data_IF_243524660088
#
_entry.id   IF_243524660088
#
_cell.length_a   1.000
_cell.length_b   1.000
_cell.length_c   1.000
_cell.angle_alpha   90.00
_cell.angle_beta   90.00
_cell.angle_gamma   90.00
#
_symmetry.space_group_name_H-M   'P 1'
#
loop_
_entity.id
_entity.type
_entity.pdbx_description
1 polymer ?
#
# COMPACT_ATOMS: atom_id res chain seq x y z
N UNK A 1 -41.84 -12.67 5.62
CA UNK A 1 -40.61 -12.94 6.63
C UNK A 1 -39.98 -11.96 6.30
N UNK A 2 -39.43 -11.05 7.21
CA UNK A 2 -37.58 -10.68 6.56
C UNK A 2 -36.93 -11.34 7.45
N UNK A 3 -35.69 -11.25 6.47
CA UNK A 3 -34.77 -12.14 7.04
C UNK A 3 -33.85 -11.38 8.12
N UNK A 4 -33.75 -11.72 8.84
CA UNK A 4 -32.84 -10.70 10.41
C UNK A 4 -31.58 -11.10 9.43
N UNK A 5 -30.77 -9.72 9.46
CA UNK A 5 -29.85 -9.61 9.00
C UNK A 5 -28.80 -9.69 10.33
N UNK A 6 -27.82 -10.41 9.52
CA UNK A 6 -26.51 -10.90 10.34
C UNK A 6 -26.35 -9.82 11.38
N UNK A 7 -26.30 -10.10 12.51
CA UNK A 7 -25.78 -8.84 13.36
C UNK A 7 -24.13 -9.17 13.29
N UNK A 8 -23.93 -7.79 13.69
CA UNK A 8 -22.41 -6.80 13.49
C UNK A 8 -21.08 -7.78 14.76
N UNK A 9 -22.54 -8.40 15.27
CA UNK A 9 -21.94 -9.08 16.46
C UNK A 9 -21.11 -10.38 16.03
N UNK A 10 -21.42 -11.11 15.13
CA UNK A 10 -21.17 -12.27 14.16
C UNK A 10 -19.81 -12.18 13.38
N UNK A 11 -19.33 -11.40 12.81
CA UNK A 11 -17.85 -11.37 11.99
C UNK A 11 -17.18 -11.07 12.70
N UNK A 12 -15.83 -11.90 13.23
CA UNK A 12 -14.87 -11.84 13.75
C UNK A 12 -14.22 -10.55 12.87
N UNK A 13 -13.89 -9.71 14.17
CA UNK A 13 -13.56 -8.13 14.01
C UNK A 13 -11.72 -8.39 13.74
N UNK A 14 -11.41 -9.39 13.91
CA UNK A 14 -9.67 -9.50 13.67
C UNK A 14 -9.52 -10.46 12.56
N UNK A 15 -10.16 -10.84 11.78
CA UNK A 15 -10.30 -11.62 10.29
C UNK A 15 -10.65 -11.21 8.88
N UNK A 16 -10.11 -11.37 8.42
CA UNK A 16 -10.09 -10.74 6.72
C UNK A 16 -10.65 -12.13 6.15
N UNK A 17 -11.18 -13.16 6.54
CA UNK A 17 -12.17 -14.47 5.98
C UNK A 17 -13.31 -14.12 5.21
N UNK A 18 -13.25 -14.68 3.99
CA UNK A 18 -14.06 -14.16 3.05
C UNK A 18 -13.97 -12.48 2.15
N UNK A 19 -12.83 -12.17 2.24
CA UNK A 19 -12.40 -11.01 2.17
C UNK A 19 -11.32 -11.08 0.58
N UNK A 20 -11.86 -10.51 -0.40
CA UNK A 20 -10.96 -10.19 -1.02
C UNK A 20 -9.76 -9.08 -1.57
N UNK A 21 -8.62 -8.91 -1.51
CA UNK A 21 -7.18 -8.21 -1.80
C UNK A 21 -6.86 -7.98 -3.22
N UNK A 22 -6.90 -7.03 -3.72
CA UNK A 22 -5.36 -6.30 -4.76
C UNK A 22 -4.23 -5.64 -4.06
N UNK A 23 -3.32 -6.66 -4.16
CA UNK A 23 -2.31 -5.34 -3.28
C UNK A 23 -1.28 -5.41 -4.75
N UNK A 24 -0.88 -4.40 -5.02
CA UNK A 24 0.43 -3.82 -6.48
C UNK A 24 1.58 -4.18 -5.86
N UNK A 25 2.41 -4.67 -6.77
CA UNK A 25 4.07 -5.01 -6.21
C UNK A 25 3.85 -6.10 -5.26
N UNK A 26 3.56 -7.12 -5.25
CA UNK A 26 4.11 -7.71 -4.31
C UNK A 26 4.93 -9.14 -4.45
N UNK A 27 5.34 -8.81 -5.07
CA UNK A 27 6.98 -9.89 -5.65
C UNK A 27 8.21 -9.66 -4.16
N UNK A 28 7.87 -8.82 -3.90
CA UNK A 28 9.28 -8.68 -2.86
C UNK A 28 8.95 -7.46 -2.04
N UNK A 29 9.63 -7.06 -0.80
CA UNK A 29 9.64 -6.18 0.05
C UNK A 29 8.16 -5.60 0.82
N UNK A 30 7.72 -4.62 1.07
CA UNK A 30 6.25 -4.09 1.57
C UNK A 30 5.48 -4.44 0.76
N UNK A 31 5.34 -5.00 -0.23
CA UNK A 31 4.45 -5.63 -0.72
C UNK A 31 4.43 -6.68 -0.86
N UNK A 32 5.51 -7.97 -0.85
CA UNK A 32 5.32 -9.07 -0.66
C UNK A 32 4.81 -9.26 1.38
N UNK A 33 5.17 -8.33 1.64
CA UNK A 33 4.61 -8.66 3.16
C UNK A 33 3.28 -8.13 3.88
N UNK A 34 2.80 -7.19 3.17
CA UNK A 34 1.00 -6.88 3.08
C UNK A 34 0.48 -8.37 2.25
N UNK A 35 0.63 -8.68 1.04
CA UNK A 35 0.48 -9.73 0.60
C UNK A 35 0.42 -10.56 1.74
N UNK A 36 1.39 -11.34 2.38
CA UNK A 36 1.24 -12.45 3.57
C UNK A 36 0.51 -12.18 4.42
N UNK A 37 0.70 -10.76 5.09
CA UNK A 37 -0.15 -10.49 6.16
C UNK A 37 -1.44 -10.78 6.16
N UNK A 38 -2.21 -9.74 5.02
CA UNK A 38 -3.99 -10.09 4.40
C UNK A 38 -4.18 -11.92 4.04
N UNK A 39 -3.40 -12.38 3.77
CA UNK A 39 -3.27 -14.07 3.27
C UNK A 39 -3.48 -15.19 4.54
N UNK A 40 -2.93 -14.17 5.61
CA UNK A 40 -2.50 -15.09 6.93
C UNK A 40 -3.92 -14.31 7.71
N UNK A 41 -4.57 -13.20 7.61
CA UNK A 41 -5.63 -13.05 8.41
C UNK A 41 -6.65 -13.75 7.47
N UNK A 42 -6.68 -14.73 6.40
CA UNK A 42 -8.04 -15.28 5.67
C UNK A 42 -8.31 -14.37 4.40
N UNK A 43 -7.63 -13.47 3.71
CA UNK A 43 -8.23 -12.77 2.58
C UNK A 43 -7.92 -13.79 1.34
N UNK A 44 -8.55 -13.95 0.39
CA UNK A 44 -8.22 -14.01 -0.87
C UNK A 44 -7.17 -13.20 -1.64
N UNK A 45 -5.94 -13.05 -1.95
CA UNK A 45 -5.15 -12.03 -2.28
C UNK A 45 -4.78 -12.17 -3.78
N UNK A 46 -4.92 -11.45 -4.61
CA UNK A 46 -4.32 -11.21 -6.33
C UNK A 46 -3.39 -10.43 -5.70
N UNK A 47 -2.29 -10.16 -6.31
CA UNK A 47 -0.60 -9.41 -6.59
C UNK A 47 -0.15 -9.45 -7.67
N UNK A 48 0.51 -8.85 -8.12
CA UNK A 48 0.92 -8.40 -9.64
C UNK A 48 2.27 -7.84 -9.57
N UNK A 49 3.57 -8.01 -10.06
CA UNK A 49 4.70 -7.71 -10.28
C UNK A 49 5.00 -7.19 -12.10
N UNK A 50 6.04 -6.87 -12.43
CA UNK A 50 6.78 -6.88 -13.45
C UNK A 50 7.76 -8.40 -13.85
N UNK A 51 8.26 -8.98 -13.09
CA UNK A 51 9.28 -9.29 -12.81
C UNK A 51 8.52 -11.23 -12.61
N UNK A 52 8.56 -11.36 -13.79
CA UNK A 52 7.67 -13.07 -13.75
C UNK A 52 8.12 -13.67 -13.04
N UNK A 53 9.55 -14.31 -12.93
CA UNK A 53 10.50 -14.90 -12.08
C UNK A 53 10.48 -14.67 -10.65
N UNK A 54 10.31 -13.58 -10.39
CA UNK A 54 10.57 -13.33 -8.89
C UNK A 54 8.62 -13.44 -8.71
N UNK A 55 7.20 -13.19 -9.08
CA UNK A 55 6.40 -13.34 -8.66
C UNK A 55 6.07 -14.61 -8.76
N UNK A 56 6.60 -15.39 -9.60
CA UNK A 56 6.34 -16.96 -9.28
C UNK A 56 7.46 -17.97 -8.31
N UNK A 57 8.12 -17.29 -8.22
CA UNK A 57 9.04 -17.72 -7.00
C UNK A 57 8.11 -17.20 -5.60
N UNK A 58 7.68 -16.33 -5.31
CA UNK A 58 6.58 -15.73 -4.34
C UNK A 58 5.62 -16.84 -4.25
N UNK A 59 5.09 -16.68 -5.52
CA UNK A 59 3.56 -17.99 -5.52
C UNK A 59 4.11 -19.41 -5.06
N UNK A 60 4.93 -19.87 -5.37
CA UNK A 60 5.35 -21.29 -4.87
C UNK A 60 5.48 -21.18 -3.52
N UNK A 61 6.35 -20.66 -2.48
CA UNK A 61 6.21 -19.85 -1.13
C UNK A 61 4.94 -19.86 -0.66
N UNK A 62 3.98 -19.05 -0.95
CA UNK A 62 2.65 -18.60 -0.32
C UNK A 62 1.84 -19.83 -0.65
N UNK A 63 1.96 -20.80 -2.15
CA UNK A 63 1.44 -22.08 -1.93
C UNK A 63 1.57 -22.86 -1.16
N UNK A 64 3.25 -23.53 -0.84
CA UNK A 64 3.50 -24.45 0.30
C UNK A 64 3.28 -23.75 1.61
N UNK A 65 3.09 -22.60 1.60
CA UNK A 65 2.62 -22.08 3.22
C UNK A 65 0.46 -22.16 3.64
N UNK A 66 0.19 -22.51 2.30
CA UNK A 66 -1.42 -22.98 2.52
C UNK A 66 -1.73 -21.44 2.11
N UNK A 67 -1.20 -20.14 1.56
CA UNK A 67 -1.96 -18.87 1.73
C UNK A 67 -2.47 -18.68 0.08
N UNK A 68 -4.39 -18.29 0.51
CA UNK A 68 -4.40 -18.05 -1.22
C UNK A 68 -4.14 -16.91 -1.85
N UNK A 69 -2.96 -16.76 -2.36
CA UNK A 69 -2.68 -15.99 -3.46
C UNK A 69 -2.75 -16.61 -4.94
N UNK A 70 -3.29 -15.35 -5.33
CA UNK A 70 -2.84 -15.72 -6.82
C UNK A 70 -2.21 -14.45 -8.23
N UNK A 71 -1.86 -14.10 -8.86
CA UNK A 71 -0.92 -13.64 -9.47
C UNK A 71 -0.77 -13.56 -10.68
N UNK A 72 -0.48 -12.18 -10.93
CA UNK A 72 -0.27 -11.71 -12.68
C UNK A 72 1.04 -10.69 -12.97
N UNK A 73 1.30 -10.83 -13.86
CA UNK A 73 2.16 -10.20 -14.84
C UNK A 73 1.89 -8.39 -14.82
N UNK A 74 2.25 -7.34 -14.53
CA UNK A 74 2.33 -6.28 -14.83
C UNK A 74 2.94 -5.01 -14.26
N UNK A 75 2.98 -4.16 -15.46
CA UNK A 75 3.72 -2.97 -15.34
C UNK A 75 2.85 -1.68 -14.65
N UNK A 76 2.56 -1.45 -13.75
CA UNK A 76 1.53 -0.23 -13.08
C UNK A 76 1.58 1.04 -13.88
N UNK A 77 3.06 1.13 -14.43
CA UNK A 77 2.90 2.61 -15.40
C UNK A 77 2.31 2.43 -16.47
N UNK A 78 1.85 1.36 -16.93
CA UNK A 78 1.26 1.13 -18.37
C UNK A 78 -0.57 0.91 -17.89
N UNK A 79 -0.85 2.11 -18.54
CA UNK A 79 -2.94 2.01 -18.67
C UNK A 79 -3.19 1.14 -18.86
N UNK A 80 -2.83 0.38 -20.34
CA UNK A 80 -3.61 -1.01 -20.57
C UNK A 80 -3.69 -2.20 -19.79
N UNK A 81 -1.95 -2.31 -18.80
CA UNK A 81 -2.14 -3.57 -18.17
C UNK A 81 -2.55 -3.18 -17.27
N UNK A 82 -3.12 -2.10 -16.41
CA UNK A 82 -4.15 -1.68 -15.20
C UNK A 82 -5.64 -2.15 -15.97
N UNK A 83 -5.47 -1.71 -16.75
CA UNK A 83 -7.10 -2.44 -17.20
C UNK A 83 -6.99 -3.88 -17.23
N UNK A 84 -6.13 -4.30 -17.62
CA UNK A 84 -6.48 -5.81 -17.66
C UNK A 84 -6.04 -6.57 -16.78
N UNK A 85 -5.44 -5.85 -15.82
CA UNK A 85 -4.99 -6.50 -14.45
C UNK A 85 -6.88 -6.46 -13.91
N UNK A 86 -7.48 -5.16 -13.75
CA UNK A 86 -8.59 -5.21 -13.14
C UNK A 86 -10.13 -6.11 -13.74
N UNK A 87 -9.96 -6.47 -14.92
CA UNK A 87 -10.58 -7.38 -15.29
C UNK A 87 -10.29 -8.91 -15.35
N UNK A 88 -8.68 -9.47 -14.97
CA UNK A 88 -8.87 -10.36 -14.23
C UNK A 88 -9.39 -10.45 -12.97
N UNK A 89 -8.57 -9.61 -11.90
CA UNK A 89 -9.75 -9.42 -10.72
C UNK A 89 -10.63 -9.50 -10.19
N UNK A 90 -11.97 -8.95 -11.79
CA UNK A 90 -12.88 -8.96 -11.63
C UNK A 90 -13.80 -10.26 -12.10
N UNK A 91 -13.08 -10.83 -12.92
CA UNK A 91 -13.18 -12.39 -13.12
C UNK A 91 -12.98 -13.34 -11.55
N UNK A 92 -11.46 -12.83 -11.14
CA UNK A 92 -11.41 -14.00 -10.29
C UNK A 92 -12.12 -13.77 -9.30
N UNK A 93 -12.32 -12.43 -8.56
CA UNK A 93 -13.41 -12.10 -7.50
C UNK A 93 -14.25 -12.56 -7.58
N UNK A 94 -15.55 -12.52 -9.10
CA UNK A 94 -16.83 -12.46 -9.32
C UNK A 94 -17.26 -11.20 -8.93
N UNK A 95 -16.60 -10.01 -9.30
CA UNK A 95 -16.96 -8.64 -9.63
C UNK A 95 -16.89 -7.94 -7.96
N UNK A 96 -16.37 -9.05 -7.40
CA UNK A 96 -16.57 -7.83 -5.73
C UNK A 96 -15.11 -8.08 -5.57
N UNK A 97 -14.50 -6.81 -5.00
CA UNK A 97 -13.10 -6.63 -4.09
C UNK A 97 -13.57 -6.10 -3.25
N UNK A 98 -12.97 -6.44 -1.80
CA UNK A 98 -13.09 -5.54 -0.64
C UNK A 98 -11.98 -4.70 -0.30
N UNK A 99 -10.47 -4.96 -0.58
CA UNK A 99 -9.13 -4.34 -0.26
C UNK A 99 -8.40 -3.82 -1.21
N UNK A 100 -8.01 -2.83 -1.57
CA UNK A 100 -7.28 -2.28 -2.37
C UNK A 100 -6.06 -1.97 -2.22
N UNK A 101 -4.96 -2.14 -2.32
CA UNK A 101 -3.55 -1.91 -1.47
C UNK A 101 -2.74 -1.36 -2.68
N UNK A 102 -2.66 0.20 -3.71
CA UNK A 102 -1.78 0.60 -4.38
C UNK A 102 -0.76 0.89 -3.50
N UNK A 103 0.34 0.02 -4.05
CA UNK A 103 1.47 -0.17 -3.38
C UNK A 103 3.10 -0.02 -3.92
N UNK A 104 2.72 0.06 -5.28
CA UNK A 104 4.21 0.50 -6.49
C UNK A 104 4.25 1.86 -5.92
N UNK A 105 5.85 2.29 -6.05
CA UNK A 105 6.65 3.41 -6.01
C UNK A 105 7.95 3.83 -6.12
N UNK A 106 8.29 4.11 -7.04
CA UNK A 106 9.52 4.71 -7.35
C UNK A 106 10.06 5.93 -6.82
N UNK A 107 11.45 6.29 -6.68
CA UNK A 107 12.00 7.73 -6.39
C UNK A 107 13.12 7.90 -6.88
N UNK A 108 13.44 8.78 -7.13
CA UNK A 108 14.71 9.68 -7.75
C UNK A 108 15.24 10.40 -6.09
N UNK A 109 16.73 9.65 -5.99
CA UNK A 109 17.37 10.85 -5.13
C UNK A 109 18.18 12.30 -5.71
N UNK A 110 18.12 13.09 -6.14
CA UNK A 110 18.64 14.00 -7.12
C UNK A 110 18.38 15.54 -6.21
N UNK A 111 18.95 16.51 -6.82
CA UNK A 111 18.46 17.84 -6.63
C UNK A 111 17.31 18.21 -7.56
N UNK A 112 16.27 19.15 -7.32
CA UNK A 112 15.29 19.27 -8.28
C UNK A 112 15.63 19.69 -9.51
N UNK A 113 16.68 20.97 -9.95
CA UNK A 113 16.98 21.09 -10.76
C UNK A 113 17.65 20.37 -11.73
N UNK A 114 18.17 18.92 -11.67
CA UNK A 114 19.13 17.77 -11.96
C UNK A 114 17.64 16.98 -12.49
N UNK A 115 16.49 16.98 -12.22
CA UNK A 115 15.38 16.27 -12.73
C UNK A 115 15.47 16.71 -14.04
N UNK A 116 14.91 15.20 -15.02
CA UNK A 116 14.52 15.35 -15.99
C UNK A 116 13.39 15.07 -15.91
N UNK A 117 12.47 15.97 -17.27
CA UNK A 117 11.23 15.71 -17.72
C UNK A 117 10.33 13.98 -17.97
N UNK A 118 11.16 13.33 -18.66
CA UNK A 118 11.27 11.78 -18.78
C UNK A 118 11.28 10.88 -16.66
N UNK A 119 12.39 11.34 -16.20
CA UNK A 119 12.31 11.13 -15.05
C UNK A 119 10.76 11.36 -13.92
N UNK A 120 10.17 12.81 -14.14
CA UNK A 120 9.36 13.42 -13.53
C UNK A 120 7.91 12.41 -14.40
N UNK A 121 7.60 12.29 -15.61
CA UNK A 121 6.59 11.75 -15.85
C UNK A 121 6.28 9.98 -15.81
N UNK A 122 7.61 9.54 -15.65
CA UNK A 122 7.90 8.03 -15.30
C UNK A 122 7.20 7.89 -13.50
N UNK A 123 7.97 9.05 -12.52
CA UNK A 123 7.64 9.34 -11.61
C UNK A 123 6.27 9.14 -11.12
N UNK A 124 5.60 10.38 -11.81
CA UNK A 124 4.43 10.41 -11.92
C UNK A 124 3.24 9.17 -12.38
N UNK A 125 3.43 8.75 -13.49
CA UNK A 125 3.00 7.67 -13.98
C UNK A 125 2.77 6.29 -13.19
N UNK A 126 4.08 6.31 -12.09
CA UNK A 126 4.25 4.85 -11.52
C UNK A 126 3.35 5.34 -10.55
N UNK A 127 3.53 6.13 -9.65
CA UNK A 127 3.30 6.37 -8.22
C UNK A 127 1.95 7.15 -8.10
N UNK A 128 1.53 8.21 -8.75
CA UNK A 128 0.53 8.65 -8.59
C UNK A 128 -0.79 8.27 -9.69
N UNK A 129 -0.51 8.33 -11.05
CA UNK A 129 -1.75 7.71 -12.32
C UNK A 129 -1.91 6.69 -11.70
N UNK A 130 -1.01 5.54 -11.23
CA UNK A 130 -1.03 4.30 -11.07
C UNK A 130 -2.69 4.19 -9.90
N UNK A 131 -2.06 4.73 -8.63
CA UNK A 131 -2.98 4.75 -7.77
C UNK A 131 -3.92 5.31 -7.88
N UNK A 132 -4.34 6.56 -8.98
CA UNK A 132 -5.45 7.22 -8.70
C UNK A 132 -6.45 6.42 -10.28
N UNK A 133 -5.94 5.44 -10.79
CA UNK A 133 -6.57 5.21 -11.87
C UNK A 133 -7.18 3.29 -11.36
N UNK A 134 -6.10 2.90 -10.74
CA UNK A 134 -6.62 1.81 -10.08
C UNK A 134 -7.81 2.02 -8.59
N UNK A 135 -7.86 3.16 -8.43
CA UNK A 135 -8.95 3.95 -7.35
C UNK A 135 -10.17 3.66 -7.98
N UNK A 136 -10.04 4.32 -8.96
CA UNK A 136 -10.88 4.45 -9.99
C UNK A 136 -11.98 3.31 -11.04
N UNK A 137 -11.07 2.23 -11.24
CA UNK A 137 -11.06 0.91 -11.86
C UNK A 137 -11.74 -0.03 -11.00
N UNK A 138 -11.62 0.35 -9.46
CA UNK A 138 -11.94 -0.57 -8.43
C UNK A 138 -13.06 -0.26 -7.87
N UNK A 139 -13.44 1.16 -8.43
CA UNK A 139 -14.44 1.63 -6.93
C UNK A 139 -16.05 1.12 -7.49
N UNK A 140 -16.64 0.44 -8.27
CA UNK A 140 -17.23 -0.29 -8.25
C UNK A 140 -17.28 -1.78 -7.90
N UNK A 141 -16.18 -2.18 -7.79
CA UNK A 141 -16.16 -4.04 -7.24
C UNK A 141 -15.94 -3.65 -5.60
N UNK A 142 -15.48 -2.11 -5.22
CA UNK A 142 -15.65 -2.32 -4.22
C UNK A 142 -16.20 -1.93 -3.24
N UNK A 143 -17.44 -1.10 -3.94
CA UNK A 143 -18.93 -0.65 -3.98
C UNK A 143 -19.96 -1.82 -3.73
N UNK A 144 -19.80 -3.02 -4.66
CA UNK A 144 -20.06 -4.18 -4.80
C UNK A 144 -19.93 -4.57 -3.61
N UNK A 145 -18.63 -5.05 -2.86
CA UNK A 145 -18.31 -5.69 -2.30
C UNK A 145 -19.34 -5.73 -0.52
N UNK A 146 -19.74 -4.19 -1.01
CA UNK A 146 -20.50 -3.76 0.62
C UNK A 146 -19.74 -3.24 1.95
N UNK A 147 -18.32 -3.26 1.30
CA UNK A 147 -17.74 -3.01 2.34
C UNK A 147 -16.12 -2.97 1.90
N UNK A 148 -15.83 -1.85 0.95
CA UNK A 148 -15.00 -1.54 0.65
C UNK A 148 -13.99 -0.81 1.53
N UNK A 149 -12.21 -0.92 1.30
CA UNK A 149 -11.35 -0.23 1.70
C UNK A 149 -10.00 -0.65 1.10
N UNK A 150 -9.58 1.22 1.26
CA UNK A 150 -7.99 1.31 0.43
C UNK A 150 -7.27 1.61 1.18
N UNK A 151 -5.61 1.20 0.91
CA UNK A 151 -4.54 1.52 1.74
C UNK A 151 -3.96 2.02 0.61
N UNK A 152 -3.77 3.35 0.64
CA UNK A 152 -2.57 3.91 0.18
C UNK A 152 -1.17 3.67 0.40
N UNK A 153 -0.35 3.43 -0.58
CA UNK A 153 1.29 3.47 0.32
C UNK A 153 2.18 4.50 -0.27
N UNK A 154 1.93 5.21 0.87
CA UNK A 154 2.10 6.86 0.73
C UNK A 154 4.19 6.57 1.25
N UNK A 155 4.28 7.58 2.11
CA UNK A 155 5.66 8.04 2.54
C UNK A 155 5.64 8.81 3.68
N UNK A 156 6.81 8.84 4.74
CA UNK A 156 7.10 10.20 5.40
C UNK A 156 7.29 11.57 4.42
N UNK A 157 7.69 11.11 3.48
CA UNK A 157 8.34 12.41 2.25
C UNK A 157 6.96 12.74 1.54
N UNK A 158 5.95 12.23 1.55
CA UNK A 158 4.47 13.08 1.66
C UNK A 158 3.74 14.02 3.22
N UNK A 159 4.90 13.51 4.20
CA UNK A 159 4.77 14.36 5.16
C UNK A 159 5.70 15.69 5.56
N UNK A 160 7.06 15.28 5.60
CA UNK A 160 7.95 16.26 5.94
C UNK A 160 9.11 16.23 4.62
N UNK A 161 9.76 16.77 4.87
CA UNK A 161 11.15 17.13 3.86
C UNK A 161 11.62 16.01 4.07
N UNK A 162 12.26 15.27 2.75
CA UNK A 162 13.59 14.53 2.47
C UNK A 162 13.84 15.35 1.87
N UNK A 163 15.40 15.54 1.82
CA UNK A 163 16.15 16.06 1.11
C UNK A 163 16.33 15.41 -0.29
N UNK A 164 16.32 15.78 -1.70
CA UNK A 164 16.41 16.09 -2.68
C UNK A 164 16.09 14.41 -3.63
N UNK A 165 14.86 14.58 -2.77
CA UNK A 165 13.04 13.46 -3.16
C UNK A 165 12.29 14.35 -3.57
N UNK A 166 12.00 15.85 -4.17
CA UNK A 166 11.21 17.12 -4.64
C UNK A 166 9.74 15.89 -5.11
N UNK A 167 9.89 15.37 -6.72
CA UNK A 167 8.72 14.20 -7.09
C UNK A 167 8.52 13.58 -6.46
N UNK A 168 9.61 12.97 -5.54
CA UNK A 168 8.87 11.77 -4.88
C UNK A 168 7.78 11.96 -3.82
N UNK A 169 8.53 12.91 -3.30
CA UNK A 169 7.65 13.88 -2.10
C UNK A 169 6.37 13.91 -2.42
N UNK A 170 6.11 14.74 -4.01
CA UNK A 170 5.18 15.19 -4.10
C UNK A 170 4.08 14.19 -4.33
N UNK A 171 4.31 13.11 -5.08
CA UNK A 171 3.67 12.23 -5.27
C UNK A 171 2.78 11.35 -4.19
N UNK A 172 3.73 11.48 -3.75
CA UNK A 172 3.41 10.88 -2.09
C UNK A 172 2.35 11.71 -1.01
N UNK A 173 2.77 13.00 -1.10
CA UNK A 173 1.53 14.06 -0.70
C UNK A 173 0.62 14.36 -1.15
N UNK A 174 0.13 13.92 -2.69
CA UNK A 174 -0.78 13.94 -3.34
C UNK A 174 -1.71 12.61 -3.11
N UNK A 175 -0.86 11.30 -2.63
CA UNK A 175 -1.55 10.38 -2.43
C UNK A 175 -1.95 10.68 -0.83
N UNK A 176 -1.66 11.35 0.06
CA UNK A 176 -2.21 11.16 1.23
C UNK A 176 -3.18 12.27 1.29
N UNK A 177 -3.45 13.53 0.08
CA UNK A 177 -4.85 13.86 -0.40
C UNK A 177 -5.71 13.52 -1.07
N UNK A 178 -5.39 12.09 -1.98
CA UNK A 178 -5.92 11.68 -2.55
C UNK A 178 -6.58 10.73 -1.56
N UNK A 179 -5.99 9.83 -0.03
CA UNK A 179 -6.93 9.17 0.42
C UNK A 179 -8.06 9.78 1.40
N UNK A 180 -8.09 11.42 1.60
CA UNK A 180 -8.67 12.08 2.31
C UNK A 180 -9.91 12.56 1.28
N UNK A 181 -9.83 12.41 -0.04
CA UNK A 181 -10.92 13.12 -1.10
C UNK A 181 -11.47 11.71 -0.89
N UNK A 182 -11.18 10.37 -1.35
CA UNK A 182 -11.67 9.15 -1.98
C UNK A 182 -12.17 8.75 -0.50
N UNK A 183 -11.99 9.32 0.85
CA UNK A 183 -12.80 8.57 2.11
C UNK A 183 -13.69 9.70 1.91
N UNK A 184 -14.05 10.80 1.94
CA UNK A 184 -15.50 11.72 1.79
C UNK A 184 -16.41 11.18 0.85
N UNK A 185 -15.88 11.21 -0.64
CA UNK A 185 -16.56 10.98 -2.01
C UNK A 185 -16.99 9.66 -1.99
N UNK A 186 -16.61 8.58 -1.25
CA UNK A 186 -17.18 7.39 -1.06
C UNK A 186 -17.78 6.63 -0.47
N UNK A 187 -17.76 7.73 1.02
CA UNK A 187 -18.57 7.55 2.48
C UNK A 187 -20.00 6.76 2.12
N UNK A 188 -20.61 6.94 1.15
CA UNK A 188 -21.85 6.58 1.07
C UNK A 188 -21.86 5.37 0.00
N UNK A 189 -21.14 4.76 -0.58
CA UNK A 189 -20.67 3.72 -0.80
C UNK A 189 -20.28 2.66 -0.05
N UNK A 190 -19.92 2.87 1.52
CA UNK A 190 -19.22 2.15 2.18
C UNK A 190 -17.95 1.71 2.02
N UNK A 191 -16.96 2.48 1.59
CA UNK A 191 -15.75 2.66 1.25
C UNK A 191 -14.85 3.30 2.16
N UNK A 192 -13.94 2.88 2.36
CA UNK A 192 -12.63 3.96 3.53
C UNK A 192 -11.82 3.88 2.50
N UNK A 193 -11.01 4.55 2.87
CA UNK A 193 -9.74 5.57 2.11
C UNK A 193 -9.00 5.69 3.03
N UNK A 194 -7.66 5.02 3.73
CA UNK A 194 -6.60 5.88 4.49
C UNK A 194 -5.10 5.46 3.74
N UNK A 195 -4.17 6.59 3.87
CA UNK A 195 -2.29 6.19 3.85
C UNK A 195 -2.02 5.68 4.47
N UNK A 196 -1.26 4.79 4.37
CA UNK A 196 -0.15 4.93 5.72
C UNK A 196 1.66 5.07 4.85
N UNK A 197 2.30 5.47 5.90
CA UNK A 197 3.93 6.84 5.22
C UNK A 197 4.80 6.08 5.76
N UNK A 198 5.36 5.17 5.93
CA UNK A 198 6.58 3.82 6.21
C UNK A 198 7.58 5.68 6.06
N UNK A 199 8.64 5.49 6.74
CA UNK A 199 9.69 6.09 6.91
C UNK A 199 11.06 4.89 6.39
N UNK A 200 12.57 4.77 6.95
CA UNK A 200 13.24 3.64 6.25
C UNK A 200 13.13 2.49 6.99
N UNK A 201 12.26 1.51 5.86
CA UNK A 201 12.26 -0.22 5.78
C UNK A 201 13.39 -0.57 5.37
N UNK A 202 13.69 -1.89 6.31
CA UNK A 202 14.76 -2.99 5.14
C UNK A 202 13.99 -3.59 4.74
N UNK A 203 14.21 -3.38 3.10
CA UNK A 203 13.53 -4.36 2.21
C UNK A 203 14.66 -4.37 0.95
N UNK A 204 14.57 -5.08 0.05
CA UNK A 204 15.45 -5.01 -1.15
C UNK A 204 15.53 -3.91 -1.83
N UNK A 205 14.46 -3.06 -1.74
CA UNK A 205 15.12 -1.32 -2.61
C UNK A 205 15.60 -0.62 -1.87
N UNK A 206 15.64 -0.88 -0.08
CA UNK A 206 16.58 0.38 0.26
C UNK A 206 18.05 -1.04 0.64
N UNK A 207 18.20 -1.75 0.85
CA UNK A 207 19.01 -2.80 1.12
C UNK A 207 20.90 -1.88 0.38
N UNK A 208 20.95 -1.68 -0.30
CA UNK A 208 21.96 -0.73 -1.18
C UNK A 208 22.39 0.55 -0.45
N UNK A 209 21.55 0.96 -0.06
CA UNK A 209 21.35 2.37 0.42
C UNK A 209 21.36 2.63 2.40
N UNK A 210 20.91 1.57 2.60
CA UNK A 210 21.03 0.98 4.97
C UNK A 210 22.35 -0.05 4.87
N UNK A 211 23.18 -0.36 3.34
CA UNK A 211 24.14 -1.09 3.52
C UNK A 211 25.51 -0.22 3.52
N UNK A 212 25.26 0.90 3.24
CA UNK A 212 26.63 2.16 3.96
C UNK A 212 26.20 2.33 5.04
N UNK A 213 27.01 2.32 6.14
CA UNK A 213 26.89 2.41 7.90
C UNK A 213 26.86 3.80 7.71
N UNK A 214 27.59 4.86 6.72
CA UNK A 214 27.45 6.73 7.88
C UNK A 214 26.07 6.72 6.87
N UNK A 215 25.14 6.08 5.97
CA UNK A 215 23.52 6.43 5.99
C UNK A 215 23.07 5.67 7.25
N UNK A 216 22.99 4.51 7.42
CA UNK A 216 22.65 3.75 7.89
C UNK A 216 22.57 4.72 9.76
N UNK A 217 23.73 4.99 10.32
CA UNK A 217 23.62 5.62 11.28
C UNK A 217 23.31 6.89 11.28
N UNK A 218 22.89 7.46 10.44
CA UNK A 218 22.38 8.48 10.07
C UNK A 218 20.96 8.84 10.20
N UNK A 219 20.13 7.59 9.61
CA UNK A 219 19.07 7.29 9.79
C UNK A 219 18.53 7.01 10.95
N UNK A 220 19.14 6.31 11.95
CA UNK A 220 18.97 5.54 13.59
C UNK A 220 18.75 6.82 14.30
N UNK A 221 20.08 7.99 13.97
CA UNK A 221 20.02 9.08 14.88
C UNK A 221 19.36 10.39 14.90
N UNK A 222 18.62 9.91 13.74
CA UNK A 222 17.37 11.15 13.67
C UNK A 222 15.57 10.52 14.05
N UNK A 223 15.93 8.89 13.92
CA UNK A 223 14.57 7.99 14.91
C UNK A 223 14.74 7.69 15.73
N UNK A 224 13.48 8.40 17.07
CA UNK A 224 13.47 8.39 18.09
C UNK A 224 13.85 6.87 18.43
N UNK A 225 13.28 5.52 17.94
CA UNK A 225 13.35 4.99 17.95
C UNK A 225 14.57 3.89 18.50
N UNK A 226 15.64 4.80 17.47
CA UNK A 226 17.36 4.59 16.86
C UNK A 226 17.56 3.10 16.15
N UNK A 227 16.67 3.31 14.87
CA UNK A 227 16.42 2.17 14.10
C UNK A 227 15.90 2.07 13.31
N UNK A 228 16.16 1.44 12.15
CA UNK A 228 15.07 1.21 10.91
C UNK A 228 13.95 0.78 11.16
N UNK A 229 12.92 0.24 10.33
CA UNK A 229 11.63 0.26 10.31
C UNK A 229 11.82 -1.67 9.69
N UNK A 230 11.29 -2.88 9.64
CA UNK A 230 10.85 -3.81 9.39
C UNK A 230 9.55 -3.93 8.59
N UNK A 231 9.75 -4.62 7.38
CA UNK A 231 8.73 -4.90 6.79
C UNK A 231 7.10 -4.97 6.96
N UNK A 232 7.23 -6.14 8.07
CA UNK A 232 6.22 -6.50 8.84
C UNK A 232 5.25 -5.56 10.00
N UNK A 233 6.48 -4.50 10.59
CA UNK A 233 5.93 -3.58 11.38
C UNK A 233 5.08 -2.83 10.30
N UNK A 234 5.30 -2.26 9.13
CA UNK A 234 4.15 -1.85 8.08
C UNK A 234 3.02 -2.45 7.62
N UNK A 235 3.53 -3.91 7.28
CA UNK A 235 2.05 -4.69 6.61
C UNK A 235 1.49 -4.68 7.72
N UNK A 236 1.67 -5.38 9.42
CA UNK A 236 0.39 -4.96 10.49
C UNK A 236 -0.50 -3.84 10.29
N UNK A 237 -0.21 -2.73 9.96
CA UNK A 237 -0.41 -1.53 10.35
C UNK A 237 -1.46 -1.53 8.84
N UNK A 238 -0.92 -1.85 7.75
CA UNK A 238 -2.19 -1.66 6.53
C UNK A 238 -3.05 -3.38 6.76
N UNK A 239 -2.78 -4.27 7.29
CA UNK A 239 -3.74 -5.29 7.72
C UNK A 239 -4.47 -4.85 8.96
N UNK A 240 -4.35 -4.12 9.62
CA UNK A 240 -5.37 -3.62 10.61
C UNK A 240 -6.33 -2.48 10.06
N UNK A 241 -5.55 -1.30 9.50
CA UNK A 241 -6.70 -0.65 8.62
C UNK A 241 -7.77 -1.38 7.79
N UNK A 242 -6.85 -2.50 7.29
CA UNK A 242 -8.12 -3.23 6.60
C UNK A 242 -9.01 -4.08 7.11
N UNK A 243 -9.20 -4.74 8.37
CA UNK A 243 -9.97 -5.21 9.44
C UNK A 243 -10.97 -4.62 9.93
N UNK A 244 -12.32 -5.54 9.94
CA UNK A 244 -13.56 -4.96 10.34
C UNK A 244 -13.32 -4.12 11.53
N UNK A 245 -12.41 -4.17 12.73
CA UNK A 245 -11.96 -3.57 13.88
C UNK A 245 -11.93 -1.88 13.84
N UNK A 246 -11.46 -1.96 12.16
CA UNK A 246 -10.87 -0.31 11.65
C UNK A 246 -12.08 0.08 11.38
N UNK A 247 -13.11 0.15 11.01
CA UNK A 247 -14.54 0.41 10.42
C UNK A 247 -14.67 1.64 10.43
N UNK A 248 -14.37 2.42 11.34
CA UNK A 248 -14.51 4.21 12.10
C UNK A 248 -13.08 4.84 11.60
N UNK A 249 -12.49 4.15 10.91
CA UNK A 249 -10.92 4.79 10.08
C UNK A 249 -11.05 5.41 9.14
N UNK A 250 -11.23 6.28 8.66
CA UNK A 250 -11.10 6.46 6.99
C UNK A 250 -10.61 8.03 7.29
N UNK A 251 -9.42 8.55 5.79
CA UNK A 251 -9.22 9.84 5.54
C UNK A 251 -8.01 10.02 6.59
N UNK A 252 -7.34 9.00 7.03
CA UNK A 252 -6.35 9.11 7.90
C UNK A 252 -4.59 9.05 7.27
N UNK A 253 -4.00 10.31 7.76
CA UNK A 253 -2.11 9.29 7.12
C UNK A 253 -1.81 9.32 8.33
N UNK A 254 -1.40 8.01 8.56
CA UNK A 254 -0.69 7.32 9.51
C UNK A 254 0.77 6.98 9.64
N UNK A 255 2.02 7.55 10.15
CA UNK A 255 3.35 7.12 10.00
C UNK A 255 3.80 5.90 10.72
N UNK A 256 4.44 5.30 10.13
CA UNK A 256 5.12 4.04 10.83
C UNK A 256 6.61 4.42 10.46
N UNK A 257 7.34 5.45 11.52
CA UNK A 257 8.41 5.68 11.12
C UNK A 257 9.34 5.57 12.63
N UNK A 258 9.05 5.12 13.55
CA UNK A 258 9.64 5.49 14.98
C UNK A 258 10.12 6.37 15.67
N UNK A 259 8.88 7.49 15.37
CA UNK A 259 8.97 8.92 15.55
C UNK A 259 9.55 10.09 15.09
N UNK A 260 10.12 9.48 13.71
CA UNK A 260 10.73 10.32 13.00
C UNK A 260 9.80 12.24 12.48
N UNK A 261 8.70 11.89 11.81
CA UNK A 261 7.92 12.72 11.52
C UNK A 261 7.98 13.63 12.53
N UNK A 262 7.88 13.87 13.95
CA UNK A 262 7.54 14.18 15.40
C UNK A 262 8.47 14.63 15.86
N UNK A 263 9.73 14.33 15.59
CA UNK A 263 11.31 14.24 16.24
C UNK A 263 11.82 15.91 16.01
N UNK A 264 10.92 16.74 17.06
CA UNK A 264 11.30 18.09 16.92
C UNK A 264 12.72 18.44 17.65
N UNK A 265 13.16 19.56 18.17
CA UNK A 265 13.77 20.04 19.08
C UNK A 265 13.83 19.50 20.34
N UNK A 266 15.22 19.07 20.35
CA UNK A 266 15.19 18.43 21.86
C UNK A 266 16.36 19.37 22.49
N UNK A 267 15.90 20.09 24.18
CA UNK A 267 16.48 20.50 24.80
C UNK A 267 18.33 19.78 25.40
N UNK A 268 19.32 19.83 25.52
CA UNK A 268 20.00 18.71 26.14
C UNK A 268 19.91 18.75 27.61
#
# INVERSE_FOLDING_TARGET
>A
MAKRGESLRDKPKWSLEGMTALVTGGSKGLGKAVVEELAMLGARVHTCARDETQLQESLREWQANGLQVTTSVCDVSSRDQREKLMETVSSLFQGKLSILVPNVGIGVLKPTTECTAEEFSFIIATNLESTFHFSQLAHPLLKASGSGNIVLMSSVAGVVNLGNTSIYGATKGAMNQLARNLACEWASDNIRANSVCPWFITTPSTKDFLGDKDVKEKVESVTPLRRVGEANEVSSLVAFLCLPAASYITGQTICVDGGFTINGFSLP
#
